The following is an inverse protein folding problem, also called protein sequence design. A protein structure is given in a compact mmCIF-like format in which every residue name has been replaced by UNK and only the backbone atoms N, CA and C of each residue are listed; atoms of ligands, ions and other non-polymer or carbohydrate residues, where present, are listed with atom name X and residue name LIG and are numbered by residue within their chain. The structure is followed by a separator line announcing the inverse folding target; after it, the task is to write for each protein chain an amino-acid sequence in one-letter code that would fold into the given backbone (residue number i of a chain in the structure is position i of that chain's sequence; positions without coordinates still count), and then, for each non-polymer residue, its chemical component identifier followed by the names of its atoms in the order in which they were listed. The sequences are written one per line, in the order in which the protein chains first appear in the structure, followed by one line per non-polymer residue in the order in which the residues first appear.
data_IF_567736579009
#
_entry.id   IF_567736579009
#
_cell.length_a   1.000
_cell.length_b   1.000
_cell.length_c   1.000
_cell.angle_alpha   90.00
_cell.angle_beta   90.00
_cell.angle_gamma   90.00
#
_symmetry.space_group_name_H-M   'P 1'
#
loop_
_entity.id
_entity.type
_entity.pdbx_description
1 polymer ?
#
# COMPACT_ATOMS: atom_id res chain seq x y z
N UNK A 1 6.42 20.27 -27.17
CA UNK A 1 5.32 20.19 -26.84
C UNK A 1 4.77 18.61 -27.31
N UNK A 2 5.06 18.12 -28.30
CA UNK A 2 5.21 16.50 -28.68
C UNK A 2 5.55 15.90 -27.50
N UNK A 3 7.41 16.06 -27.59
CA UNK A 3 7.75 15.09 -26.48
C UNK A 3 7.74 14.84 -25.05
N UNK A 4 7.16 16.64 -24.74
CA UNK A 4 6.60 16.50 -23.26
C UNK A 4 5.43 15.21 -22.78
N UNK A 5 4.59 15.65 -23.96
CA UNK A 5 3.11 14.77 -23.79
C UNK A 5 3.74 13.46 -23.80
N UNK A 6 4.55 12.86 -24.35
CA UNK A 6 5.25 11.49 -24.54
C UNK A 6 5.41 10.96 -23.43
N UNK A 7 6.43 11.79 -22.42
CA UNK A 7 7.37 11.54 -21.24
C UNK A 7 6.16 11.39 -20.20
N UNK A 8 5.27 12.46 -20.35
CA UNK A 8 4.08 12.74 -19.13
C UNK A 8 3.12 11.28 -19.50
N UNK A 9 2.96 10.64 -20.68
CA UNK A 9 2.11 9.48 -20.65
C UNK A 9 2.53 8.53 -20.09
N UNK A 10 4.15 8.03 -19.94
CA UNK A 10 5.17 6.75 -19.53
C UNK A 10 4.91 6.95 -18.14
N UNK A 11 4.85 8.17 -17.54
CA UNK A 11 4.97 7.93 -16.04
C UNK A 11 4.05 8.01 -15.41
N UNK A 12 2.31 8.23 -16.13
CA UNK A 12 1.14 7.81 -15.68
C UNK A 12 1.16 6.21 -15.99
N UNK A 13 1.41 5.89 -16.98
CA UNK A 13 1.20 4.36 -17.31
C UNK A 13 2.15 3.82 -16.02
N UNK A 14 3.03 4.10 -15.52
CA UNK A 14 4.46 3.61 -14.97
C UNK A 14 3.57 3.20 -13.58
N UNK A 15 2.82 4.57 -12.89
CA UNK A 15 2.37 4.66 -11.83
C UNK A 15 0.83 3.68 -11.51
N UNK A 16 0.23 3.70 -13.19
CA UNK A 16 -0.77 2.90 -12.90
C UNK A 16 -0.65 1.45 -12.67
N UNK A 17 0.19 0.85 -13.42
CA UNK A 17 0.91 -0.42 -13.23
C UNK A 17 1.60 -0.79 -12.04
N UNK A 18 1.95 0.67 -11.14
CA UNK A 18 2.62 0.49 -9.89
C UNK A 18 1.40 0.34 -9.04
N UNK A 19 0.66 1.34 -8.89
CA UNK A 19 -0.83 0.99 -8.38
C UNK A 19 -1.49 0.02 -8.38
N UNK A 20 -1.95 -0.95 -9.75
CA UNK A 20 -2.62 -1.76 -9.83
C UNK A 20 -1.52 -3.44 -9.29
N UNK A 21 -0.13 -3.13 -9.48
CA UNK A 21 0.84 -4.24 -8.52
C UNK A 21 0.32 -4.09 -6.85
N UNK A 22 0.84 -3.25 -6.88
CA UNK A 22 0.38 -2.91 -5.13
C UNK A 22 -1.04 -3.09 -4.67
N UNK A 23 -1.77 -2.70 -5.67
CA UNK A 23 -3.62 -3.25 -4.97
C UNK A 23 -3.50 -4.74 -5.17
N UNK A 24 -3.06 -5.54 -6.53
CA UNK A 24 -3.02 -7.15 -6.28
C UNK A 24 -2.30 -7.75 -5.12
N UNK A 25 -1.37 -7.32 -4.93
CA UNK A 25 -0.65 -7.56 -3.51
C UNK A 25 -1.10 -8.00 -2.19
N UNK A 26 -1.94 -6.48 -1.88
CA UNK A 26 -3.15 -6.29 -0.60
C UNK A 26 -4.25 -7.59 -0.91
N UNK A 27 -4.37 -7.53 -2.36
CA UNK A 27 -5.37 -8.59 -2.41
C UNK A 27 -5.42 -10.04 -2.27
N UNK A 28 -4.10 -10.55 -3.23
CA UNK A 28 -3.26 -11.62 -2.63
C UNK A 28 -3.48 -11.99 -1.23
N UNK A 29 -2.53 -10.95 -0.30
CA UNK A 29 -2.32 -11.63 1.02
C UNK A 29 -3.98 -11.64 2.05
N UNK A 30 -4.91 -10.93 1.44
CA UNK A 30 -5.93 -11.23 2.38
C UNK A 30 -6.73 -12.35 1.83
N UNK A 31 -6.69 -12.76 0.82
CA UNK A 31 -6.97 -14.11 0.09
C UNK A 31 -6.72 -15.26 0.87
N UNK A 32 -4.73 -14.88 0.78
CA UNK A 32 -4.31 -16.15 1.51
C UNK A 32 -4.68 -16.20 2.87
N UNK A 33 -4.57 -15.13 3.66
CA UNK A 33 -4.68 -15.29 4.89
C UNK A 33 -6.35 -15.68 5.54
N UNK A 34 -7.22 -15.12 4.69
CA UNK A 34 -8.61 -15.83 4.88
C UNK A 34 -8.90 -17.08 4.29
N UNK A 35 -8.03 -17.83 3.29
CA UNK A 35 -8.12 -19.24 2.97
C UNK A 35 -7.48 -20.07 4.35
N UNK A 36 -6.37 -19.51 5.12
CA UNK A 36 -5.34 -20.30 5.93
C UNK A 36 -6.10 -20.59 6.70
N UNK A 37 -6.29 -22.37 7.01
CA UNK A 37 -7.48 -22.97 7.73
C UNK A 37 -6.78 -22.98 8.89
N UNK A 38 -5.21 -23.53 9.17
CA UNK A 38 -4.31 -23.19 10.35
C UNK A 38 -4.30 -22.16 11.11
N UNK A 39 -4.43 -20.71 11.03
CA UNK A 39 -4.58 -19.71 11.31
C UNK A 39 -5.54 -19.12 12.42
N UNK A 40 -5.47 -19.09 13.54
CA UNK A 40 -6.61 -18.90 14.64
C UNK A 40 -7.07 -17.63 14.28
N UNK A 41 -8.60 -17.24 14.67
CA UNK A 41 -9.33 -16.14 13.94
C UNK A 41 -8.67 -14.56 14.35
N UNK A 42 -8.49 -14.96 15.95
CA UNK A 42 -8.01 -13.70 16.50
C UNK A 42 -6.47 -13.34 15.72
N UNK A 43 -5.64 -14.15 14.76
CA UNK A 43 -4.45 -14.00 14.41
C UNK A 43 -4.92 -13.09 12.96
N UNK A 44 -5.59 -13.62 12.22
CA UNK A 44 -6.05 -13.61 10.85
C UNK A 44 -6.76 -12.24 10.92
N UNK A 45 -7.50 -11.50 12.35
CA UNK A 45 -7.88 -10.40 12.35
C UNK A 45 -6.50 -9.68 12.55
N UNK A 46 -5.37 -9.73 13.17
CA UNK A 46 -4.46 -9.01 13.09
C UNK A 46 -3.98 -8.46 12.09
N UNK A 47 -3.49 -9.57 11.31
CA UNK A 47 -3.04 -9.73 9.90
C UNK A 47 -3.80 -8.78 9.09
N UNK A 48 -5.36 -8.71 8.68
CA UNK A 48 -6.14 -8.75 7.96
C UNK A 48 -5.79 -6.30 8.42
N UNK A 49 -5.76 -6.24 9.31
CA UNK A 49 -5.55 -4.72 9.95
C UNK A 49 -3.78 -4.45 9.97
N UNK A 50 -3.10 -5.10 9.95
CA UNK A 50 -1.65 -4.53 9.47
C UNK A 50 -1.96 -4.37 7.68
N UNK A 51 -2.18 -5.58 7.44
CA UNK A 51 -2.08 -5.39 6.43
C UNK A 51 -2.95 -3.92 5.44
N UNK A 52 -4.05 -3.55 6.17
CA UNK A 52 -4.84 -2.70 5.57
C UNK A 52 -4.37 -1.02 5.88
N UNK A 53 -3.57 -1.09 7.06
CA UNK A 53 -2.93 -0.17 7.68
C UNK A 53 -1.41 0.10 7.55
N UNK A 54 -0.98 -0.58 7.20
CA UNK A 54 0.80 -0.68 7.18
C UNK A 54 1.17 0.69 5.95
N UNK A 55 0.54 0.53 4.65
CA UNK A 55 0.46 1.59 4.01
C UNK A 55 0.84 3.38 4.46
N UNK A 56 -0.11 3.31 5.58
CA UNK A 56 -0.67 4.45 6.01
C UNK A 56 0.74 5.04 7.55
N UNK A 57 0.63 3.74 7.94
CA UNK A 57 1.67 4.20 8.88
C UNK A 57 2.67 5.02 8.89
N UNK A 58 3.70 5.45 7.96
CA UNK A 58 4.55 6.09 7.89
C UNK A 58 4.28 7.60 7.47
N UNK A 59 3.06 7.95 7.04
CA UNK A 59 2.47 9.16 7.14
C UNK A 59 1.69 9.51 8.27
N UNK A 60 0.99 8.39 9.11
CA UNK A 60 0.68 8.88 10.24
C UNK A 60 1.90 9.24 11.65
N UNK A 61 2.93 8.14 11.19
CA UNK A 61 4.29 8.53 12.40
C UNK A 61 4.51 9.89 12.12
N UNK A 62 4.99 10.49 10.55
CA UNK A 62 5.17 11.63 10.04
C UNK A 62 4.12 12.34 10.57
N UNK A 63 2.80 12.75 10.76
CA UNK A 63 2.18 13.50 11.24
C UNK A 63 2.07 13.76 12.66
N UNK A 64 2.61 12.56 13.60
CA UNK A 64 2.13 12.93 14.60
C UNK A 64 3.78 13.44 16.08
N UNK A 65 4.48 12.70 14.89
CA UNK A 65 6.19 12.91 15.34
C UNK A 65 7.02 13.83 14.86
N UNK A 66 6.91 14.10 13.09
CA UNK A 66 8.06 14.77 12.15
C UNK A 66 7.68 16.20 11.96
N UNK A 67 6.13 16.27 12.07
CA UNK A 67 5.56 17.68 11.49
C UNK A 67 5.70 19.21 12.58
N UNK A 68 6.61 18.69 13.85
CA UNK A 68 6.50 20.03 14.58
C UNK A 68 8.33 19.94 15.00
N UNK A 69 9.10 18.63 14.21
CA UNK A 69 10.83 18.73 13.96
C UNK A 69 11.32 19.91 13.06
N UNK A 70 12.26 21.00 13.58
CA UNK A 70 13.02 21.41 12.19
C UNK A 70 13.99 20.60 12.63
N UNK A 71 14.43 20.17 11.27
CA UNK A 71 15.78 19.57 11.14
C UNK A 71 16.61 20.43 10.31
#
# INVERSE_FOLDING_TARGET
MLLAQIESNQIAIFIIVAAILWLALILTALYHISRNSSMDFSVKVLWFIIILLAPFLGSIIYLMWGKNKKF
#
